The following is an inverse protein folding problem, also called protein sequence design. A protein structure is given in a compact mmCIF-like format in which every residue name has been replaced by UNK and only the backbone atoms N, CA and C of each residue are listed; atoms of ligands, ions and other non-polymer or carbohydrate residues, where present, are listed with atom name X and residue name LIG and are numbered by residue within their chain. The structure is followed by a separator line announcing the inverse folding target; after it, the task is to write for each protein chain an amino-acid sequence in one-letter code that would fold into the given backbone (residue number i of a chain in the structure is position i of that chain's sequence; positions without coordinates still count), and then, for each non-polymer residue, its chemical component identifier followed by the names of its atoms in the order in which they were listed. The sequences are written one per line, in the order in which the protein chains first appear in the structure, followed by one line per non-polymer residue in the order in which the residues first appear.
data_IF_761227691727
#
_entry.id   IF_761227691727
#
_cell.length_a   1.000
_cell.length_b   1.000
_cell.length_c   1.000
_cell.angle_alpha   90.00
_cell.angle_beta   90.00
_cell.angle_gamma   90.00
#
_symmetry.space_group_name_H-M   'P 1'
#
loop_
_entity.id
_entity.type
_entity.pdbx_description
1 polymer ?
#
# COMPACT_ATOMS: atom_id res chain seq x y z
N UNK A 1 -45.67 37.38 69.99
CA UNK A 1 -44.83 37.03 69.19
C UNK A 1 -43.75 36.23 69.48
N UNK A 2 -43.51 35.71 68.19
CA UNK A 2 -42.92 34.45 67.33
C UNK A 2 -41.87 34.00 68.14
N UNK A 3 -40.80 32.24 67.70
CA UNK A 3 -41.81 31.69 66.62
C UNK A 3 -40.44 30.51 67.09
N UNK A 4 -41.14 29.25 66.71
CA UNK A 4 -40.08 27.92 67.23
C UNK A 4 -39.02 28.11 66.03
N UNK A 5 -37.82 27.25 66.23
CA UNK A 5 -36.83 27.26 64.99
C UNK A 5 -36.54 25.61 65.54
N UNK A 6 -36.62 25.23 64.51
CA UNK A 6 -36.19 23.56 64.37
C UNK A 6 -35.13 23.65 63.17
N UNK A 7 -34.11 23.15 63.75
CA UNK A 7 -32.79 22.60 62.95
C UNK A 7 -32.60 21.54 62.67
N UNK A 8 -32.99 21.01 61.28
CA UNK A 8 -33.21 20.04 60.77
C UNK A 8 -31.17 19.75 60.66
N UNK A 9 -31.21 17.94 60.48
CA UNK A 9 -29.79 17.39 60.29
C UNK A 9 -29.58 17.85 58.72
N UNK A 10 -28.50 18.02 58.45
CA UNK A 10 -28.40 18.13 56.94
C UNK A 10 -27.33 16.68 57.09
N UNK A 11 -27.43 15.53 56.00
CA UNK A 11 -26.71 14.56 56.08
C UNK A 11 -25.91 14.83 54.51
N UNK A 12 -24.93 14.76 54.28
CA UNK A 12 -24.67 15.42 53.09
C UNK A 12 -23.87 14.04 52.39
N UNK A 13 -24.34 13.12 51.35
CA UNK A 13 -24.06 12.13 50.86
C UNK A 13 -23.66 13.07 49.61
N UNK A 14 -21.96 12.34 49.68
CA UNK A 14 -20.69 12.32 48.49
C UNK A 14 -21.07 11.61 47.46
N UNK A 15 -22.00 11.63 46.40
CA UNK A 15 -21.84 11.46 45.31
C UNK A 15 -20.19 11.41 44.13
N UNK A 16 -19.52 9.87 44.66
CA UNK A 16 -18.42 10.03 43.33
C UNK A 16 -18.88 9.55 42.21
N UNK A 17 -18.78 10.30 41.48
CA UNK A 17 -18.80 10.52 39.82
C UNK A 17 -17.73 9.80 39.33
N UNK A 18 -17.53 8.48 39.23
CA UNK A 18 -16.55 7.85 38.05
C UNK A 18 -16.75 8.17 37.12
N UNK A 19 -15.79 9.49 36.79
CA UNK A 19 -15.58 9.63 35.18
C UNK A 19 -14.63 8.46 34.51
N UNK A 20 -15.39 7.60 33.85
CA UNK A 20 -14.75 6.43 32.87
C UNK A 20 -14.02 7.50 31.56
N UNK A 21 -13.07 7.84 32.07
CA UNK A 21 -11.85 8.22 30.99
C UNK A 21 -11.79 6.91 30.49
N UNK A 22 -13.26 7.66 28.93
CA UNK A 22 -12.80 6.81 27.93
C UNK A 22 -12.05 7.27 27.34
N UNK A 23 -10.71 6.83 26.90
CA UNK A 23 -9.44 6.66 26.69
C UNK A 23 -9.78 7.60 25.12
N UNK A 24 -9.03 8.98 25.04
CA UNK A 24 -8.67 9.74 24.38
C UNK A 24 -7.53 9.49 23.08
N UNK A 25 -7.79 8.06 23.09
CA UNK A 25 -6.83 7.32 21.62
C UNK A 25 -7.57 7.84 20.81
N UNK A 26 -6.60 8.42 19.72
CA UNK A 26 -7.36 8.44 18.31
C UNK A 26 -8.16 7.33 17.73
N UNK A 27 -9.25 7.57 17.21
CA UNK A 27 -10.04 6.30 16.54
C UNK A 27 -9.61 5.73 15.58
N UNK A 28 -10.02 4.63 15.09
CA UNK A 28 -9.58 3.37 14.56
C UNK A 28 -9.92 4.02 12.96
N UNK A 29 -11.10 5.29 12.82
CA UNK A 29 -11.19 5.24 11.45
C UNK A 29 -10.12 6.03 11.03
N UNK A 30 -10.16 6.88 11.76
CA UNK A 30 -8.79 8.20 11.21
C UNK A 30 -7.54 7.36 10.77
N UNK A 31 -7.39 6.64 12.21
CA UNK A 31 -6.07 5.92 11.32
C UNK A 31 -6.27 5.37 9.92
N UNK A 32 -6.97 4.47 9.99
CA UNK A 32 -7.71 3.86 8.63
C UNK A 32 -7.15 5.18 7.51
N UNK A 33 -7.46 6.16 7.81
CA UNK A 33 -8.01 7.21 6.84
C UNK A 33 -6.49 7.06 6.12
N UNK A 34 -5.53 7.84 7.31
CA UNK A 34 -4.16 7.68 7.03
C UNK A 34 -3.46 6.61 6.44
N UNK A 35 -4.04 5.77 6.95
CA UNK A 35 -3.07 4.44 6.22
C UNK A 35 -3.58 4.32 4.37
N UNK A 36 -4.86 4.17 4.38
CA UNK A 36 -5.45 4.28 2.90
C UNK A 36 -4.77 5.68 2.35
N UNK A 37 -4.84 6.90 2.87
CA UNK A 37 -4.29 7.74 2.23
C UNK A 37 -2.98 7.54 1.66
N UNK A 38 -1.76 7.67 2.87
CA UNK A 38 -0.85 6.98 2.15
C UNK A 38 -0.58 5.66 0.91
N UNK A 39 -1.02 4.39 1.04
CA UNK A 39 -1.22 3.81 -0.04
C UNK A 39 -1.86 3.98 -1.64
N UNK A 40 -2.78 5.00 -0.97
CA UNK A 40 -3.27 5.52 -3.08
C UNK A 40 -2.33 6.10 -3.29
N UNK A 41 -1.33 6.64 -3.07
CA UNK A 41 -0.48 7.39 -3.41
C UNK A 41 0.31 6.65 -4.63
N UNK A 42 0.24 5.17 -4.36
CA UNK A 42 0.58 3.99 -5.26
C UNK A 42 0.16 4.05 -7.06
N UNK A 43 -0.85 4.60 -6.75
CA UNK A 43 -2.12 4.57 -7.93
C UNK A 43 -1.61 5.97 -8.74
N UNK A 44 -1.08 6.50 -8.66
CA UNK A 44 -0.29 8.22 -8.99
C UNK A 44 1.00 7.66 -10.14
N UNK A 45 1.79 6.44 -9.44
CA UNK A 45 2.87 5.91 -10.07
C UNK A 45 2.85 5.19 -11.79
N UNK A 46 1.58 4.46 -11.63
CA UNK A 46 0.89 4.13 -13.09
C UNK A 46 0.94 4.45 -14.42
N UNK A 47 0.49 5.99 -14.15
CA UNK A 47 0.20 6.47 -15.92
C UNK A 47 1.81 6.77 -16.50
N UNK A 48 2.37 6.93 -15.25
CA UNK A 48 4.32 7.39 -15.73
C UNK A 48 4.85 6.36 -16.14
N UNK A 49 4.99 5.38 -15.56
CA UNK A 49 5.02 3.79 -16.08
C UNK A 49 4.41 3.50 -17.33
N UNK A 50 3.08 3.46 -17.38
CA UNK A 50 2.39 2.92 -18.78
C UNK A 50 3.13 3.47 -19.90
N UNK A 51 3.29 5.05 -19.43
CA UNK A 51 3.62 6.00 -20.84
C UNK A 51 5.64 5.72 -21.07
N UNK A 52 6.05 5.18 -20.46
CA UNK A 52 7.30 4.56 -20.39
C UNK A 52 7.63 3.52 -21.01
N UNK A 53 6.53 2.54 -20.61
CA UNK A 53 6.44 1.17 -21.38
C UNK A 53 5.98 1.37 -22.51
N UNK A 54 5.10 2.53 -23.05
CA UNK A 54 4.36 2.63 -24.33
C UNK A 54 5.68 2.88 -25.12
N UNK A 55 6.49 3.76 -24.63
CA UNK A 55 7.64 4.66 -25.48
C UNK A 55 8.40 3.55 -25.52
N UNK A 56 9.20 2.48 -24.61
CA UNK A 56 10.14 1.18 -24.99
C UNK A 56 9.07 0.70 -26.19
N UNK A 57 7.96 0.18 -26.25
CA UNK A 57 7.26 -1.04 -27.27
C UNK A 57 7.53 -0.12 -28.35
N UNK A 58 7.51 1.55 -28.62
CA UNK A 58 7.45 1.92 -29.61
C UNK A 58 8.79 1.95 -30.31
N UNK A 59 10.35 1.95 -29.30
CA UNK A 59 11.35 2.30 -29.61
C UNK A 59 11.81 0.64 -29.88
N UNK A 60 11.43 -0.16 -29.29
CA UNK A 60 11.52 -1.80 -29.13
C UNK A 60 11.36 -2.09 -31.11
N UNK A 61 9.92 -1.72 -31.69
CA UNK A 61 9.70 -1.75 -32.84
C UNK A 61 10.70 -1.79 -33.60
N UNK A 62 11.78 -0.33 -33.48
CA UNK A 62 12.28 0.06 -34.72
C UNK A 62 13.72 -0.26 -34.46
N UNK A 63 13.86 -1.04 -33.56
CA UNK A 63 15.23 -1.48 -33.75
C UNK A 63 15.90 -2.14 -34.62
N UNK A 64 16.97 -2.05 -35.43
CA UNK A 64 18.05 -2.26 -36.89
C UNK A 64 19.10 -2.80 -36.30
N UNK A 65 19.71 -2.34 -35.70
CA UNK A 65 20.79 -2.55 -35.16
C UNK A 65 21.71 -2.85 -33.50
N UNK A 66 22.32 -2.98 -32.97
CA UNK A 66 22.91 -3.66 -31.64
C UNK A 66 22.93 -2.27 -30.73
N UNK A 67 23.15 -0.88 -31.33
CA UNK A 67 22.99 0.08 -30.76
C UNK A 67 21.63 0.25 -30.65
N UNK A 68 20.71 0.38 -31.32
CA UNK A 68 19.50 0.43 -30.79
C UNK A 68 18.74 -0.43 -30.17
N UNK A 69 19.40 -1.58 -29.95
CA UNK A 69 18.88 -2.57 -29.02
C UNK A 69 19.51 -2.33 -27.83
N UNK A 70 20.55 -1.52 -27.36
CA UNK A 70 20.57 -1.17 -26.12
C UNK A 70 20.25 -0.06 -25.84
N UNK A 71 20.17 0.66 -26.50
CA UNK A 71 19.17 2.31 -26.53
C UNK A 71 17.64 2.07 -25.65
N UNK A 72 17.40 0.75 -26.18
CA UNK A 72 16.33 0.82 -25.89
C UNK A 72 16.02 -0.18 -24.82
N UNK A 73 17.25 -0.88 -24.39
CA UNK A 73 17.45 -1.50 -23.04
C UNK A 73 18.06 -0.90 -21.93
N UNK A 74 18.63 0.48 -22.25
CA UNK A 74 18.54 1.58 -21.38
C UNK A 74 17.51 2.00 -20.60
N UNK A 75 16.43 2.79 -22.06
CA UNK A 75 15.30 3.05 -22.15
C UNK A 75 14.89 2.13 -20.94
N UNK A 76 14.22 1.08 -21.15
CA UNK A 76 13.50 0.42 -20.06
C UNK A 76 14.11 0.36 -18.45
N UNK A 77 15.38 0.22 -18.61
CA UNK A 77 16.31 0.04 -17.36
C UNK A 77 15.80 1.40 -16.08
N UNK A 78 16.21 2.99 -17.21
CA UNK A 78 15.70 3.58 -16.38
C UNK A 78 14.50 4.10 -15.99
N UNK A 79 13.36 3.23 -17.05
CA UNK A 79 11.43 3.57 -16.66
C UNK A 79 11.45 2.83 -15.61
N UNK A 80 12.00 1.41 -15.27
CA UNK A 80 12.23 0.48 -14.23
C UNK A 80 12.72 0.69 -13.08
N UNK A 81 13.84 1.47 -13.05
CA UNK A 81 14.54 2.45 -11.47
C UNK A 81 13.63 3.75 -11.12
N UNK A 82 12.81 4.17 -12.26
CA UNK A 82 11.87 5.29 -11.59
C UNK A 82 10.75 4.62 -11.02
N UNK A 83 10.37 3.78 -11.45
CA UNK A 83 9.42 2.91 -10.36
C UNK A 83 9.97 2.00 -9.00
N UNK A 84 10.84 1.79 -9.42
CA UNK A 84 11.33 1.36 -8.43
C UNK A 84 11.71 2.23 -7.05
N UNK A 85 12.22 3.46 -7.41
CA UNK A 85 12.64 4.94 -7.03
C UNK A 85 11.24 5.32 -6.20
N UNK A 86 9.87 5.29 -6.61
CA UNK A 86 8.82 5.79 -6.23
C UNK A 86 8.37 4.28 -5.16
N UNK A 87 8.49 3.19 -5.18
CA UNK A 87 7.93 2.33 -4.06
C UNK A 87 9.04 2.44 -3.24
N UNK A 88 10.23 2.89 -2.98
CA UNK A 88 10.79 2.90 -1.98
C UNK A 88 10.60 4.27 -1.40
N UNK A 89 9.97 5.13 -2.01
CA UNK A 89 9.81 6.31 -0.96
C UNK A 89 8.45 5.89 -0.62
N UNK A 90 7.46 5.01 -1.34
CA UNK A 90 6.60 5.03 -0.78
C UNK A 90 6.39 3.84 1.02
N UNK A 91 7.10 3.02 0.33
CA UNK A 91 8.09 2.32 1.84
C UNK A 91 8.23 2.98 2.94
N UNK A 92 9.35 4.30 2.83
CA UNK A 92 9.85 5.28 3.60
C UNK A 92 8.28 5.89 4.53
N UNK A 93 7.43 6.26 3.40
CA UNK A 93 6.33 6.77 4.03
C UNK A 93 5.06 6.31 4.66
N UNK A 94 5.45 5.16 3.81
CA UNK A 94 4.31 4.04 4.82
C UNK A 94 4.70 3.36 6.25
N UNK A 95 6.21 3.92 6.36
CA UNK A 95 6.96 3.82 7.90
C UNK A 95 6.98 4.82 8.51
N UNK A 96 6.33 6.10 8.36
CA UNK A 96 6.70 7.33 8.88
C UNK A 96 5.36 7.45 9.57
N UNK A 97 4.12 6.60 8.81
CA UNK A 97 2.62 7.00 9.48
C UNK A 97 2.35 6.26 11.27
N UNK A 98 2.33 7.40 11.70
CA UNK A 98 1.98 7.04 13.32
C UNK A 98 0.30 6.54 13.49
N UNK A 99 0.64 5.09 13.89
CA UNK A 99 -0.63 4.26 14.21
C UNK A 99 0.10 3.91 15.57
N UNK A 100 -1.40 3.89 16.63
CA UNK A 100 -1.39 3.37 17.74
C UNK A 100 -2.03 1.49 18.13
N UNK A 101 -2.86 1.69 16.71
CA UNK A 101 -3.55 0.24 17.00
C UNK A 101 -2.63 -0.35 16.29
N UNK A 102 -2.45 -1.62 17.07
CA UNK A 102 -1.18 -2.72 16.42
C UNK A 102 -1.83 -3.63 15.62
N UNK A 103 -3.11 -3.71 15.13
CA UNK A 103 -3.71 -4.14 13.78
C UNK A 103 -3.47 -3.72 13.24
N UNK A 104 -3.20 -2.20 12.56
CA UNK A 104 -3.08 -1.11 11.88
C UNK A 104 -1.54 -1.46 11.34
N UNK A 105 -0.89 -1.51 12.56
CA UNK A 105 0.87 -1.36 12.75
C UNK A 105 0.73 -2.51 11.75
N UNK A 106 0.78 -3.84 12.25
CA UNK A 106 1.01 -4.65 11.44
C UNK A 106 0.26 -4.90 9.79
N UNK A 107 -0.43 -4.18 9.65
CA UNK A 107 -1.35 -4.23 8.25
C UNK A 107 0.04 -3.37 7.43
N UNK A 108 0.07 -2.12 8.16
CA UNK A 108 1.50 -1.32 7.24
C UNK A 108 2.51 -1.91 7.52
N UNK A 109 3.17 -2.96 8.34
CA UNK A 109 4.28 -3.68 8.23
C UNK A 109 4.30 -4.46 6.81
N UNK A 110 3.16 -4.98 6.75
CA UNK A 110 3.03 -6.12 5.81
C UNK A 110 2.79 -5.49 4.42
N UNK A 111 2.26 -4.33 4.44
CA UNK A 111 2.34 -3.35 2.98
C UNK A 111 3.86 -2.75 2.79
N UNK A 112 4.23 -2.63 4.07
CA UNK A 112 5.87 -2.07 3.43
C UNK A 112 6.65 -3.18 2.56
N UNK A 113 6.60 -4.70 3.75
CA UNK A 113 7.17 -5.91 3.04
C UNK A 113 6.90 -6.39 1.66
N UNK A 114 5.17 -6.39 1.32
CA UNK A 114 4.88 -6.09 -0.08
C UNK A 114 6.00 -5.00 -0.91
N UNK A 115 5.51 -3.93 -0.97
CA UNK A 115 6.23 -2.77 -1.45
C UNK A 115 7.84 -3.14 -1.40
N UNK A 116 8.83 -3.21 -0.57
CA UNK A 116 9.94 -3.91 -1.08
C UNK A 116 9.77 -5.17 -1.74
N UNK A 117 9.32 -5.83 -2.14
CA UNK A 117 9.09 -7.41 -2.58
C UNK A 117 8.93 -7.05 -3.99
N UNK A 118 8.03 -6.02 -4.47
CA UNK A 118 7.96 -5.56 -5.63
C UNK A 118 9.29 -4.40 -6.04
N UNK A 119 9.72 -3.71 -4.94
CA UNK A 119 11.17 -2.59 -5.70
C UNK A 119 12.07 -3.94 -6.19
N UNK A 120 12.27 -5.01 -4.99
CA UNK A 120 13.22 -6.04 -5.91
C UNK A 120 12.81 -6.85 -6.56
N UNK A 121 11.55 -7.25 -6.86
CA UNK A 121 11.63 -7.93 -8.40
C UNK A 121 11.53 -7.36 -9.78
N UNK A 122 11.16 -6.01 -9.50
CA UNK A 122 11.17 -4.67 -10.72
C UNK A 122 13.04 -4.34 -10.61
N UNK A 123 13.75 -4.23 -9.86
CA UNK A 123 15.17 -4.38 -9.90
C UNK A 123 15.90 -5.86 -10.63
N UNK A 124 15.20 -6.86 -10.50
CA UNK A 124 15.94 -8.04 -10.67
C UNK A 124 15.18 -7.87 -12.27
N UNK A 125 14.17 -7.63 -13.06
CA UNK A 125 13.76 -7.21 -14.31
C UNK A 125 14.73 -6.16 -14.76
N UNK A 126 15.18 -5.28 -14.22
CA UNK A 126 15.88 -4.06 -14.44
C UNK A 126 17.57 -4.48 -14.87
N UNK A 127 17.97 -5.80 -13.93
CA UNK A 127 19.49 -5.90 -13.71
C UNK A 127 19.59 -6.82 -14.93
N UNK A 128 18.41 -8.16 -15.27
CA UNK A 128 17.88 -8.96 -16.71
C UNK A 128 18.39 -8.13 -17.80
N UNK A 129 17.84 -6.64 -17.44
CA UNK A 129 17.89 -6.19 -19.44
C UNK A 129 19.35 -5.66 -19.47
N UNK A 130 20.23 -5.18 -17.91
CA UNK A 130 21.05 -4.37 -18.22
C UNK A 130 22.38 -5.18 -18.87
N UNK A 131 21.84 -6.68 -18.80
CA UNK A 131 22.73 -7.85 -19.29
C UNK A 131 23.25 -7.55 -20.79
N UNK A 132 21.76 -7.34 -21.83
CA UNK A 132 21.85 -6.80 -23.11
C UNK A 132 22.32 -5.74 -23.18
N UNK A 133 22.26 -4.17 -22.06
CA UNK A 133 23.30 -3.24 -22.81
C UNK A 133 24.85 -3.67 -22.21
N UNK A 134 24.84 -4.35 -21.68
CA UNK A 134 26.59 -4.71 -21.45
C UNK A 134 27.34 -5.90 -22.95
N UNK A 135 26.28 -5.61 -24.06
CA UNK A 135 26.88 -6.99 -24.87
C UNK A 135 27.76 -5.67 -25.85
N UNK A 136 29.24 -6.70 -25.74
CA UNK A 136 30.10 -5.90 -26.88
C UNK A 136 30.11 -6.39 -28.27
N UNK A 137 29.74 -7.57 -28.42
CA UNK A 137 29.62 -7.91 -29.35
C UNK A 137 28.35 -8.69 -30.39
N UNK A 138 28.04 -8.38 -31.36
CA UNK A 138 26.23 -8.93 -32.19
C UNK A 138 26.22 -10.69 -31.71
N UNK A 139 27.53 -11.30 -31.80
CA UNK A 139 27.77 -12.88 -32.19
C UNK A 139 27.40 -13.03 -30.37
N UNK A 140 27.17 -12.37 -29.56
CA UNK A 140 27.25 -12.83 -27.84
C UNK A 140 25.67 -12.40 -27.99
N UNK A 141 24.73 -11.51 -28.79
CA UNK A 141 23.51 -11.44 -28.10
C UNK A 141 22.09 -12.05 -28.25
N UNK A 142 22.16 -13.49 -29.09
CA UNK A 142 21.36 -14.77 -28.33
C UNK A 142 22.16 -14.95 -27.33
N UNK A 143 22.64 -15.63 -26.69
CA UNK A 143 23.15 -15.89 -25.53
C UNK A 143 22.41 -15.30 -24.41
N UNK A 144 22.80 -13.67 -24.16
CA UNK A 144 22.48 -12.68 -23.44
C UNK A 144 21.26 -12.44 -23.39
N UNK A 145 20.18 -12.67 -24.90
CA UNK A 145 18.76 -12.27 -24.53
C UNK A 145 18.10 -13.51 -23.84
N UNK A 146 18.99 -15.17 -24.07
CA UNK A 146 18.27 -16.52 -23.31
C UNK A 146 18.47 -15.99 -21.82
N UNK A 147 19.66 -15.76 -21.66
CA UNK A 147 19.89 -15.38 -19.89
C UNK A 147 19.05 -13.95 -19.51
N UNK A 148 18.81 -13.03 -19.95
CA UNK A 148 17.95 -11.79 -19.44
C UNK A 148 16.66 -12.25 -19.81
N UNK A 149 16.36 -12.99 -20.87
CA UNK A 149 14.54 -14.10 -20.39
C UNK A 149 14.33 -14.56 -19.40
N UNK A 150 16.22 -15.59 -18.74
CA UNK A 150 15.19 -16.38 -17.50
C UNK A 150 15.35 -15.88 -16.82
N UNK A 151 15.79 -14.32 -16.50
CA UNK A 151 15.99 -13.72 -15.23
C UNK A 151 14.59 -12.92 -14.99
N UNK A 152 14.05 -12.52 -16.26
CA UNK A 152 12.96 -11.51 -16.26
C UNK A 152 11.53 -12.38 -16.01
N UNK A 153 11.73 -14.06 -16.68
CA UNK A 153 10.70 -14.94 -15.84
C UNK A 153 10.42 -15.10 -14.42
N UNK A 154 11.64 -15.05 -13.91
CA UNK A 154 11.55 -15.41 -12.07
C UNK A 154 11.16 -13.91 -11.68
N UNK A 155 12.14 -12.77 -12.08
CA UNK A 155 11.02 -11.54 -11.77
C UNK A 155 9.59 -11.34 -12.13
N UNK A 156 8.79 -11.80 -13.03
CA UNK A 156 7.19 -11.67 -13.37
C UNK A 156 6.72 -12.52 -12.16
N UNK A 157 7.23 -14.22 -12.08
CA UNK A 157 6.74 -14.67 -10.98
C UNK A 157 7.00 -14.20 -9.99
N UNK A 158 8.05 -13.59 -9.21
CA UNK A 158 7.64 -13.36 -7.88
C UNK A 158 6.62 -12.09 -7.76
N UNK A 159 6.28 -10.96 -9.20
CA UNK A 159 5.63 -9.96 -9.18
C UNK A 159 4.18 -10.36 -8.57
N UNK A 160 3.75 -11.56 -9.84
CA UNK A 160 2.90 -12.17 -9.63
C UNK A 160 2.15 -12.78 -8.41
N UNK A 161 3.21 -13.40 -7.61
CA UNK A 161 3.14 -14.10 -6.04
C UNK A 161 2.91 -12.52 -5.32
N UNK A 162 3.77 -11.49 -5.44
CA UNK A 162 3.34 -10.31 -4.51
C UNK A 162 1.58 -9.50 -5.04
N UNK A 163 0.89 -9.68 -6.21
CA UNK A 163 0.31 -9.39 -6.43
C UNK A 163 -1.43 -10.07 -6.05
N UNK A 164 -0.54 -11.33 -5.72
CA UNK A 164 -1.97 -12.05 -4.75
C UNK A 164 -2.09 -11.91 -3.61
N UNK A 165 -0.69 -11.79 -2.86
CA UNK A 165 -0.68 -10.70 -1.25
C UNK A 165 -1.03 -9.77 -1.24
N UNK A 166 -0.90 -8.84 -2.25
CA UNK A 166 -1.17 -7.02 -2.43
C UNK A 166 -2.72 -7.70 -2.27
N UNK A 167 -3.30 -8.19 -3.35
CA UNK A 167 -4.81 -8.02 -2.80
C UNK A 167 -5.65 -8.79 -1.49
N UNK A 168 -4.58 -9.43 -0.89
CA UNK A 168 -5.51 -10.17 0.37
C UNK A 168 -5.42 -9.07 1.34
N UNK A 169 -3.91 -8.49 1.40
CA UNK A 169 -3.73 -7.31 2.47
C UNK A 169 -4.83 -6.20 2.19
N UNK A 170 -4.75 -5.96 1.14
CA UNK A 170 -6.42 -4.52 0.43
C UNK A 170 -7.50 -5.46 1.08
N UNK A 171 -7.56 -6.56 1.01
CA UNK A 171 -9.27 -7.00 1.66
C UNK A 171 -9.40 -7.45 3.31
N UNK A 172 -8.49 -7.43 3.57
CA UNK A 172 -8.17 -7.29 5.20
C UNK A 172 -8.00 -6.00 5.88
N UNK A 173 -7.59 -5.13 5.23
CA UNK A 173 -7.56 -3.80 5.63
C UNK A 173 -9.00 -3.57 5.45
N UNK A 174 -9.12 -3.40 4.21
CA UNK A 174 -11.16 -2.80 4.18
C UNK A 174 -11.84 -3.61 5.28
N UNK A 175 -11.77 -4.99 5.37
CA UNK A 175 -13.01 -5.55 6.50
C UNK A 175 -12.21 -4.93 7.60
N UNK A 176 -10.83 -4.69 8.02
CA UNK A 176 -10.44 -4.28 9.54
C UNK A 176 -11.34 -3.11 9.66
N UNK A 177 -10.63 -1.96 8.56
CA UNK A 177 -11.30 -0.60 8.54
C UNK A 177 -13.29 -0.34 8.31
N UNK A 178 -13.61 -1.87 7.85
CA UNK A 178 -15.22 -1.39 7.93
C UNK A 178 -15.48 -1.01 6.49
N UNK A 179 -14.34 -0.90 5.89
CA UNK A 179 -15.02 -0.07 4.33
C UNK A 179 -15.76 -1.28 3.46
N UNK A 180 -16.03 -2.59 3.91
CA UNK A 180 -16.52 -3.58 3.25
C UNK A 180 -18.14 -3.34 3.93
N UNK A 181 -18.41 -2.65 4.66
CA UNK A 181 -19.75 -2.44 5.49
C UNK A 181 -20.49 -1.93 4.37
N UNK A 182 -21.67 -2.68 3.72
CA UNK A 182 -22.95 -2.12 3.15
C UNK A 182 -23.76 -2.98 3.80
N UNK A 183 -24.72 -2.37 4.85
CA UNK A 183 -26.42 -2.94 4.98
C UNK A 183 -26.66 -3.38 6.47
N UNK A 184 -26.35 -2.24 7.21
CA UNK A 184 -27.04 -2.64 8.31
C UNK A 184 -28.71 -2.91 7.63
N UNK A 185 -29.12 -4.07 8.45
CA UNK A 185 -30.53 -4.80 8.54
C UNK A 185 -31.69 -3.64 8.08
N UNK A 186 -32.63 -4.05 7.72
CA UNK A 186 -33.95 -2.92 7.51
C UNK A 186 -34.66 -3.49 8.60
N UNK A 187 -34.58 -2.43 9.83
CA UNK A 187 -35.41 -2.47 11.00
C UNK A 187 -36.93 -2.82 10.81
N UNK A 188 -36.77 -4.04 11.89
CA UNK A 188 -38.23 -4.67 11.42
C UNK A 188 -39.41 -3.78 12.31
N UNK A 189 -40.17 -3.22 11.93
CA UNK A 189 -41.25 -2.77 12.92
C UNK A 189 -42.41 -3.34 13.70
N UNK A 190 -42.16 -2.75 15.07
CA UNK A 190 -42.72 -3.43 15.86
C UNK A 190 -44.21 -3.56 15.12
N UNK A 191 -44.75 -4.49 16.07
CA UNK A 191 -45.95 -4.75 16.44
C UNK A 191 -46.95 -3.53 16.86
N UNK A 192 -47.87 -3.51 16.85
CA UNK A 192 -49.00 -2.63 17.55
C UNK A 192 -50.20 -3.32 17.12
N UNK A 193 -50.74 -4.69 17.71
CA UNK A 193 -52.15 -4.76 17.96
C UNK A 193 -52.67 -4.18 18.37
N UNK A 194 -54.39 -4.07 17.65
CA UNK A 194 -55.55 -4.04 18.13
C UNK A 194 -56.62 -4.24 17.40
#
# INVERSE_FOLDING_TARGET
MLTFRRRSRVVTTWAVIAVLVASCGESKVSQCNRLAEVVNKAQGFMPEFENDIQTFSTNAAQVRSLEDIKAAADQYVDAVNNVVGNLEALSVELNEVQLSDEGLVAYRDRYIDMVEGFSSALKQASDAMSIVQDVEAEADLPAKIEESQQQTVQAVQLIQDLSVQESTIISEVNTYCGANSEEAAPETPATEGE
#
